data_IF_997868631903
#
_entry.id   IF_997868631903
#
_cell.length_a   1.000
_cell.length_b   1.000
_cell.length_c   1.000
_cell.angle_alpha   90.00
_cell.angle_beta   90.00
_cell.angle_gamma   90.00
#
_symmetry.space_group_name_H-M   'P 1'
#
loop_
_entity.id
_entity.type
_entity.pdbx_description
1 polymer ?
#
# COMPACT_ATOMS: atom_id res chain seq x y z
N UNK A 1 24.22 -3.86 -12.61
CA UNK A 1 23.62 -5.32 -12.54
C UNK A 1 23.56 -5.89 -14.11
N UNK A 2 24.00 -7.09 -14.27
CA UNK A 2 23.89 -7.64 -15.64
C UNK A 2 22.02 -7.98 -16.03
N UNK A 3 22.16 -7.63 -17.49
CA UNK A 3 20.54 -7.55 -18.05
C UNK A 3 19.91 -9.27 -17.71
N UNK A 4 20.99 -10.15 -17.93
CA UNK A 4 19.91 -11.86 -17.26
C UNK A 4 19.62 -11.80 -15.86
N UNK A 5 20.49 -10.95 -14.85
CA UNK A 5 19.64 -10.95 -13.63
C UNK A 5 18.59 -9.68 -13.37
N UNK A 6 19.01 -8.99 -14.11
CA UNK A 6 17.67 -7.89 -14.39
C UNK A 6 16.38 -8.45 -15.01
N UNK A 7 16.58 -9.57 -16.17
CA UNK A 7 15.07 -10.64 -16.79
C UNK A 7 14.63 -11.36 -15.48
N UNK A 8 15.38 -12.16 -15.37
CA UNK A 8 15.17 -13.09 -13.98
C UNK A 8 14.31 -12.26 -12.83
N UNK A 9 14.71 -10.85 -12.21
CA UNK A 9 13.96 -10.36 -11.20
C UNK A 9 12.72 -10.21 -11.66
N UNK A 10 12.53 -9.19 -12.61
CA UNK A 10 11.27 -8.66 -13.19
C UNK A 10 10.31 -10.47 -13.50
N UNK A 11 10.78 -11.23 -14.13
CA UNK A 11 10.04 -12.82 -14.30
C UNK A 11 9.16 -12.99 -12.91
N UNK A 12 10.30 -13.02 -12.06
CA UNK A 12 9.88 -13.59 -10.56
C UNK A 12 9.05 -12.52 -10.15
N UNK A 13 9.02 -11.52 -10.01
CA UNK A 13 8.03 -10.27 -9.41
C UNK A 13 6.45 -10.48 -10.37
N UNK A 14 6.33 -10.67 -11.22
CA UNK A 14 5.31 -10.84 -12.08
C UNK A 14 4.70 -11.68 -12.47
N UNK A 15 5.09 -13.23 -11.81
CA UNK A 15 4.55 -14.20 -11.39
C UNK A 15 3.46 -14.23 -10.16
N UNK A 16 2.04 -15.16 -11.09
CA UNK A 16 0.93 -14.62 -9.81
C UNK A 16 1.01 -15.60 -8.68
N UNK A 17 1.93 -16.36 -8.25
CA UNK A 17 2.28 -16.87 -7.06
C UNK A 17 3.56 -16.29 -6.55
N UNK A 18 3.89 -14.96 -6.69
CA UNK A 18 5.37 -14.37 -6.14
C UNK A 18 4.82 -14.04 -4.63
N UNK A 19 3.38 -13.48 -4.51
CA UNK A 19 3.32 -13.20 -3.36
C UNK A 19 2.39 -14.19 -1.99
N UNK A 20 2.47 -15.56 -2.57
CA UNK A 20 2.63 -16.73 -2.20
C UNK A 20 3.43 -16.80 -1.04
N UNK A 21 3.59 -16.86 0.93
CA UNK A 21 4.17 -17.13 1.50
C UNK A 21 4.99 -15.88 1.59
N UNK A 22 5.11 -14.76 0.65
CA UNK A 22 5.67 -13.71 0.61
C UNK A 22 4.94 -12.96 2.37
N UNK A 23 6.04 -12.03 2.82
CA UNK A 23 5.64 -10.95 4.01
C UNK A 23 5.12 -9.68 3.49
N UNK A 24 4.68 -9.03 4.32
CA UNK A 24 4.17 -7.47 4.12
C UNK A 24 5.04 -6.86 4.42
N UNK A 25 5.92 -5.69 3.92
CA UNK A 25 6.61 -4.90 4.33
C UNK A 25 6.26 -4.55 5.69
N UNK A 26 7.00 -4.13 6.34
CA UNK A 26 6.68 -3.30 7.88
C UNK A 26 6.25 -2.02 7.36
N UNK A 27 7.56 -1.18 6.63
CA UNK A 27 6.60 -0.34 6.35
C UNK A 27 7.37 -0.11 4.98
N UNK A 28 6.68 1.30 4.55
CA UNK A 28 6.96 1.59 2.74
C UNK A 28 6.89 3.11 3.13
N UNK A 29 7.99 3.38 2.15
CA UNK A 29 8.07 5.51 1.64
C UNK A 29 7.07 5.29 0.29
N UNK A 30 5.75 6.32 0.30
CA UNK A 30 4.79 6.92 -0.08
C UNK A 30 5.24 8.07 -0.44
N UNK A 31 5.74 8.99 -1.54
CA UNK A 31 5.87 9.94 -1.76
C UNK A 31 6.72 11.20 -1.00
N UNK A 32 7.78 10.27 -0.08
CA UNK A 32 8.35 10.69 0.95
C UNK A 32 7.88 10.52 2.35
N UNK A 33 7.33 10.18 2.48
CA UNK A 33 6.48 9.63 3.77
C UNK A 33 6.84 7.96 4.34
N UNK A 34 7.63 7.62 5.18
CA UNK A 34 7.07 6.05 5.68
C UNK A 34 6.16 6.16 6.81
N UNK A 35 5.32 4.83 6.27
CA UNK A 35 4.16 4.69 6.58
C UNK A 35 4.21 3.07 6.99
N UNK A 36 3.51 2.32 8.00
CA UNK A 36 3.41 1.39 8.41
C UNK A 36 2.76 0.51 8.11
N UNK A 37 2.91 -0.24 6.38
CA UNK A 37 2.09 -0.68 5.88
C UNK A 37 1.80 -2.34 6.27
N UNK A 38 2.54 -2.78 7.07
CA UNK A 38 1.65 -4.36 7.67
C UNK A 38 0.95 -3.90 8.49
N UNK A 39 1.24 -3.23 9.15
CA UNK A 39 0.16 -2.72 10.53
C UNK A 39 -0.99 -2.13 9.84
N UNK A 40 -1.31 -1.40 9.12
CA UNK A 40 -2.32 -0.81 7.89
C UNK A 40 -3.07 -2.13 7.32
N UNK A 41 -2.02 -3.38 6.86
CA UNK A 41 -3.04 -4.20 6.23
C UNK A 41 -3.48 -5.08 7.11
N UNK A 42 -2.92 -5.12 8.31
CA UNK A 42 -3.56 -5.97 9.03
C UNK A 42 -4.79 -5.54 10.31
N UNK A 43 -4.77 -4.14 10.40
CA UNK A 43 -6.04 -3.15 10.91
C UNK A 43 -7.53 -3.29 9.94
N UNK A 44 -6.87 -3.40 8.45
CA UNK A 44 -8.21 -3.59 7.61
C UNK A 44 -8.32 -4.98 7.79
N UNK A 45 -7.65 -6.07 7.21
CA UNK A 45 -7.99 -7.47 7.52
C UNK A 45 -9.04 -7.93 8.83
N UNK A 46 -8.87 -7.27 9.82
CA UNK A 46 -9.65 -7.24 10.99
C UNK A 46 -10.85 -6.93 10.68
N UNK A 47 -11.26 -6.14 9.85
CA UNK A 47 -12.83 -5.85 9.61
C UNK A 47 -13.01 -6.35 8.39
N UNK A 48 -14.55 -7.03 8.14
CA UNK A 48 -15.05 -7.43 6.98
C UNK A 48 -15.36 -6.43 6.00
N UNK A 49 -15.63 -4.92 6.41
CA UNK A 49 -15.94 -4.23 5.36
C UNK A 49 -15.32 -2.90 5.58
N UNK A 50 -14.79 -2.03 4.77
CA UNK A 50 -14.49 -0.77 4.91
C UNK A 50 -15.53 0.47 5.26
N UNK A 51 -15.62 1.23 5.90
CA UNK A 51 -17.44 1.86 5.99
C UNK A 51 -16.91 3.29 5.08
N UNK A 52 -18.12 3.98 4.80
CA UNK A 52 -18.26 4.62 3.63
C UNK A 52 -17.59 5.39 3.69
N UNK A 53 -17.14 6.75 4.62
CA UNK A 53 -16.33 7.75 4.63
C UNK A 53 -15.10 7.61 4.61
N UNK A 54 -14.42 5.93 4.11
CA UNK A 54 -13.25 5.93 4.26
C UNK A 54 -12.93 5.10 2.90
N UNK A 55 -13.94 4.96 2.20
CA UNK A 55 -13.56 3.73 1.41
C UNK A 55 -12.85 4.81 0.13
N UNK A 56 -12.72 6.29 -0.29
CA UNK A 56 -12.04 7.36 -0.77
C UNK A 56 -10.14 6.88 -0.38
N UNK A 57 -10.29 6.66 0.90
CA UNK A 57 -9.05 6.72 1.53
C UNK A 57 -8.22 5.72 0.83
N UNK A 58 -9.22 4.45 1.29
CA UNK A 58 -8.44 3.11 1.08
C UNK A 58 -7.99 2.93 -0.57
N UNK A 59 -8.86 3.77 -1.27
CA UNK A 59 -8.39 3.84 -2.99
C UNK A 59 -7.75 4.58 -3.46
N UNK A 60 -7.52 5.85 -2.68
CA UNK A 60 -5.97 6.78 -2.40
C UNK A 60 -4.72 5.65 -2.14
N UNK A 61 -4.55 4.49 -0.88
CA UNK A 61 -3.61 4.05 -0.76
C UNK A 61 -3.55 3.32 -1.97
N UNK A 62 -4.40 2.40 -2.33
CA UNK A 62 -4.08 1.50 -3.42
C UNK A 62 -3.42 2.32 -4.91
N UNK A 63 -3.52 3.26 -4.85
CA UNK A 63 -3.61 3.85 -5.81
C UNK A 63 -1.82 4.30 -5.74
N UNK A 64 -1.95 4.90 -4.61
CA UNK A 64 -0.54 5.16 -4.20
C UNK A 64 0.87 3.76 -3.98
N UNK A 65 -0.03 2.89 -3.66
CA UNK A 65 0.71 1.70 -3.92
C UNK A 65 1.20 0.90 -5.01
N UNK A 66 0.16 1.30 -6.26
CA UNK A 66 0.23 0.78 -7.50
C UNK A 66 1.43 1.70 -8.26
N UNK A 67 1.56 2.94 -7.94
CA UNK A 67 2.66 3.81 -8.32
C UNK A 67 3.74 3.44 -7.52
N UNK A 68 3.74 3.43 -6.63
CA UNK A 68 5.00 2.66 -6.21
C UNK A 68 5.69 1.54 -5.96
N UNK A 69 4.60 0.58 -6.65
CA UNK A 69 5.31 -0.61 -7.28
C UNK A 69 5.45 -0.97 -9.08
N UNK A 70 5.00 0.57 -9.20
CA UNK A 70 5.68 0.36 -11.10
C UNK A 70 6.95 1.26 -10.61
N UNK A 71 6.87 2.02 -10.05
CA UNK A 71 8.28 3.16 -9.69
C UNK A 71 9.16 1.91 -9.41
N UNK A 72 9.41 1.12 -8.74
CA UNK A 72 10.08 -0.21 -8.46
C UNK A 72 10.86 -1.05 -9.57
N UNK A 73 9.82 -1.07 -10.20
CA UNK A 73 9.75 -1.81 -11.38
C UNK A 73 10.59 -0.98 -12.49
N UNK A 74 10.08 -0.05 -13.34
CA UNK A 74 11.10 1.01 -13.50
C UNK A 74 12.33 1.26 -13.26
N UNK A 75 12.71 1.07 -11.89
CA UNK A 75 14.11 1.19 -11.26
C UNK A 75 14.52 -0.36 -11.43
N UNK A 76 14.51 -1.98 -11.38
CA UNK A 76 14.69 -2.69 -12.13
C UNK A 76 14.78 -2.73 -13.40
N UNK A 77 14.08 -1.89 -14.02
CA UNK A 77 14.39 -2.19 -15.60
C UNK A 77 15.38 -0.86 -16.17
N UNK A 78 15.59 0.67 -15.88
CA UNK A 78 16.13 1.52 -16.10
C UNK A 78 17.56 2.02 -15.48
N UNK A 79 17.59 1.93 -14.52
CA UNK A 79 18.51 2.17 -13.37
C UNK A 79 19.92 1.03 -13.35
N UNK A 80 20.99 1.22 -13.30
CA UNK A 80 22.43 0.95 -13.54
C UNK A 80 22.20 0.69 -11.51
N UNK A 81 21.73 -0.30 -11.17
CA UNK A 81 22.04 -0.90 -10.21
C UNK A 81 22.66 -1.80 -9.44
N UNK A 82 23.10 -2.64 -8.16
CA UNK A 82 23.85 -3.43 -7.82
C UNK A 82 22.61 -4.46 -8.06
N UNK A 83 23.04 -6.34 -8.20
CA UNK A 83 22.31 -7.12 -8.17
C UNK A 83 21.59 -7.19 -6.40
N UNK A 84 21.92 -6.64 -5.67
CA UNK A 84 21.55 -7.19 -4.24
C UNK A 84 20.53 -5.39 -3.82
N UNK A 85 21.01 -4.35 -4.63
CA UNK A 85 19.80 -3.33 -4.67
C UNK A 85 18.31 -3.72 -5.36
N UNK A 86 19.09 -4.82 -6.64
CA UNK A 86 17.90 -5.38 -7.36
C UNK A 86 16.65 -6.33 -6.63
N UNK A 87 17.70 -7.01 -6.04
CA UNK A 87 17.10 -7.86 -4.99
C UNK A 87 15.74 -7.65 -4.10
N UNK A 88 16.28 -6.08 -3.44
CA UNK A 88 15.70 -5.63 -2.31
C UNK A 88 14.59 -4.94 -2.94
N UNK A 89 14.47 -4.49 -4.20
CA UNK A 89 13.30 -3.77 -4.83
C UNK A 89 12.20 -5.31 -5.35
N UNK A 90 12.74 -6.29 -5.63
CA UNK A 90 11.96 -7.13 -5.66
C UNK A 90 11.29 -7.79 -4.85
N UNK A 91 11.79 -7.85 -3.59
CA UNK A 91 11.38 -8.01 -2.57
C UNK A 91 10.35 -6.88 -2.03
N UNK A 92 10.30 -5.66 -1.91
CA UNK A 92 9.47 -4.15 -1.94
C UNK A 92 8.41 -4.64 -2.69
N UNK A 93 8.22 -4.60 -3.91
CA UNK A 93 7.52 -5.05 -5.30
C UNK A 93 6.54 -6.67 -4.64
N UNK A 94 7.00 -7.67 -4.39
CA UNK A 94 6.47 -8.67 -4.18
C UNK A 94 5.64 -8.34 -2.64
N UNK A 95 6.24 -7.50 -1.53
CA UNK A 95 5.69 -6.96 -0.33
C UNK A 95 4.52 -5.98 -0.88
N UNK A 96 4.28 -5.02 -1.59
CA UNK A 96 3.47 -4.69 -2.43
C UNK A 96 2.41 -4.89 -2.87
N UNK A 97 2.45 -6.08 -3.52
CA UNK A 97 1.44 -6.89 -4.55
C UNK A 97 0.95 -7.84 -3.54
N UNK A 98 1.20 -7.94 -2.10
CA UNK A 98 0.96 -8.75 -1.27
C UNK A 98 -0.27 -7.88 -0.49
N UNK A 99 0.01 -6.70 0.03
CA UNK A 99 -0.59 -5.26 0.52
C UNK A 99 -1.84 -5.34 -0.37
N UNK A 100 -1.69 -5.28 -1.69
CA UNK A 100 -3.03 -4.82 -2.72
C UNK A 100 -3.84 -6.20 -2.64
N UNK A 101 -3.43 -7.07 -2.48
CA UNK A 101 -4.24 -8.16 -2.99
C UNK A 101 -4.95 -8.29 -1.43
N UNK A 102 -4.58 -7.86 -0.16
CA UNK A 102 -5.19 -7.58 1.13
C UNK A 102 -6.16 -6.49 0.73
N UNK A 103 -5.92 -5.06 0.11
CA UNK A 103 -6.96 -4.39 0.45
C UNK A 103 -8.07 -4.39 -0.50
N UNK A 104 -7.79 -5.23 -1.85
CA UNK A 104 -8.63 -6.12 -2.88
C UNK A 104 -9.89 -6.92 -2.48
N UNK A 105 -9.48 -7.47 -1.27
CA UNK A 105 -9.80 -8.93 -0.89
C UNK A 105 -11.20 -8.32 0.41
N UNK A 106 -11.43 -7.15 0.44
CA UNK A 106 -12.29 -6.61 1.52
C UNK A 106 -13.08 -5.86 -0.03
N UNK A 107 -14.53 -6.83 0.20
CA UNK A 107 -15.68 -6.55 -0.49
C UNK A 107 -16.39 -5.36 -0.71
N UNK A 108 -16.80 -4.45 -1.58
CA UNK A 108 -17.78 -3.24 -1.91
C UNK A 108 -18.89 -4.05 -0.13
N UNK A 109 -18.57 -2.98 0.70
CA UNK A 109 -19.52 -2.50 1.81
C UNK A 109 -20.92 -2.84 1.28
N UNK A 110 -21.22 -3.88 1.86
CA UNK A 110 -22.88 -4.14 2.01
C UNK A 110 -23.32 -3.01 2.57
N UNK A 111 -24.10 -2.29 2.18
CA UNK A 111 -25.05 -1.18 2.91
C UNK A 111 -25.91 -1.75 4.12
N UNK A 112 -26.37 -3.04 3.65
CA UNK A 112 -27.25 -4.22 4.77
C UNK A 112 -26.66 -4.63 5.88
N UNK A 113 -25.18 -4.45 6.03
CA UNK A 113 -24.63 -4.95 7.08
C UNK A 113 -24.10 -3.90 8.67
N UNK A 114 -24.73 -2.82 7.59
CA UNK A 114 -24.15 -1.26 9.03
C UNK A 114 -25.15 -1.03 10.26
N UNK A 115 -26.07 -1.83 10.07
CA UNK A 115 -27.25 -1.65 11.01
C UNK A 115 -26.78 -2.51 12.51
N UNK A 116 -25.70 -3.38 12.59
CA UNK A 116 -25.20 -3.96 13.83
C UNK A 116 -23.89 -3.51 14.46
N UNK A 117 -23.17 -2.59 13.94
CA UNK A 117 -21.80 -2.20 14.38
C UNK A 117 -22.08 -1.13 15.70
N UNK A 118 -21.09 -1.29 16.34
CA UNK A 118 -21.36 -0.31 17.79
C UNK A 118 -19.80 0.82 17.14
N UNK A 119 -20.72 1.40 16.08
CA UNK A 119 -19.22 2.29 15.33
C UNK A 119 -18.66 3.33 15.98
N UNK A 120 -18.78 4.14 16.53
CA UNK A 120 -18.79 5.50 16.99
C UNK A 120 -17.28 5.32 17.04
N UNK A 121 -16.43 5.09 18.39
CA UNK A 121 -15.18 4.81 18.68
C UNK A 121 -14.22 4.16 17.75
N UNK A 122 -14.34 3.08 16.95
CA UNK A 122 -13.77 2.56 16.13
C UNK A 122 -13.56 3.10 14.67
N UNK A 123 -14.74 4.06 14.51
CA UNK A 123 -14.66 5.20 13.09
C UNK A 123 -13.31 6.25 13.94
N UNK A 124 -13.57 6.68 14.77
CA UNK A 124 -12.73 7.57 15.31
C UNK A 124 -10.82 6.88 15.34
N UNK A 125 -10.68 6.10 15.60
CA UNK A 125 -9.36 5.04 15.90
C UNK A 125 -8.98 5.17 14.25
N UNK A 126 -9.93 4.46 13.91
CA UNK A 126 -9.87 4.24 12.10
C UNK A 126 -9.46 5.63 11.15
N UNK A 127 -9.92 6.61 11.74
CA UNK A 127 -9.79 7.50 11.32
C UNK A 127 -8.33 8.44 11.55
N UNK A 128 -8.31 8.27 12.84
CA UNK A 128 -6.75 8.52 12.88
C UNK A 128 -5.63 8.13 12.45
N UNK A 129 -5.85 6.73 11.95
CA UNK A 129 -5.11 5.79 11.66
C UNK A 129 -4.41 6.02 10.20
N UNK A 130 -5.85 6.02 9.09
CA UNK A 130 -5.59 6.51 8.08
C UNK A 130 -5.02 7.71 7.48
N UNK A 131 -5.57 8.54 8.37
CA UNK A 131 -4.82 9.84 7.83
C UNK A 131 -3.29 9.74 8.14
N UNK A 132 -2.08 8.86 8.95
CA UNK A 132 -0.95 8.69 9.12
C UNK A 132 -0.77 7.50 8.15
N UNK A 133 -1.98 7.00 7.50
CA UNK A 133 -1.23 5.78 6.56
C UNK A 133 -1.34 6.45 4.99
N UNK A 134 -1.83 7.82 4.56
CA UNK A 134 -1.94 8.34 3.27
C UNK A 134 -1.37 9.47 3.28
N UNK A 135 -0.67 10.36 4.43
CA UNK A 135 -0.11 11.79 4.62
C UNK A 135 -1.23 12.35 4.29
N UNK A 136 -1.02 13.92 5.59
CA UNK A 136 -2.19 14.45 5.71
C UNK A 136 -1.87 15.71 4.10
N UNK A 137 -2.67 15.38 3.55
CA UNK A 137 -2.76 16.90 2.63
C UNK A 137 -3.16 17.46 3.86
N UNK A 138 -2.38 18.22 4.66
CA UNK A 138 -2.15 19.52 5.08
C UNK A 138 -2.45 20.50 3.84
N UNK A 139 -3.35 21.00 3.55
CA UNK A 139 -3.60 22.14 3.03
C UNK A 139 -2.61 23.01 3.10
N UNK A 140 -1.48 23.19 2.60
CA UNK A 140 -0.14 24.19 2.52
C UNK A 140 -0.85 25.59 1.87
N UNK A 141 -2.20 25.70 1.90
CA UNK A 141 -2.28 27.28 1.50
C UNK A 141 -3.32 28.20 2.05
N UNK A 142 -2.63 28.87 3.69
CA UNK A 142 -3.76 29.50 4.42
C UNK A 142 -2.41 30.43 5.56
N UNK A 143 -1.18 30.32 4.75
CA UNK A 143 -0.31 31.70 5.05
C UNK A 143 0.48 32.33 4.13
N UNK A 144 -0.08 33.57 3.66
CA UNK A 144 0.72 34.42 3.47
C UNK A 144 0.19 35.85 3.02
N UNK A 145 -0.12 36.87 3.42
CA UNK A 145 -0.66 37.77 2.36
C UNK A 145 -2.10 38.27 2.48
N UNK A 146 -2.33 39.89 3.44
CA UNK A 146 -1.46 40.95 3.51
C UNK A 146 -2.59 41.31 4.82
#
# INVERSE_FOLDING_TARGET
MQEYERKQLLERVERESATVGADIPETITVQGEAIDLRTFVFEIKRRETVPAGERDRVEQAKRNLRRERNERIEAIEERDITREEGEELAGSIIGIDRALNALESLGPTDLEREQKAQQAADKKRWMSFLQQALGRDDDGAARRGR
#
